data_IF_881606829662
#
_entry.id   IF_881606829662
#
_cell.length_a   1.000
_cell.length_b   1.000
_cell.length_c   1.000
_cell.angle_alpha   90.00
_cell.angle_beta   90.00
_cell.angle_gamma   90.00
#
_symmetry.space_group_name_H-M   'P 1'
#
loop_
_entity.id
_entity.type
_entity.pdbx_description
1 polymer ?
#
# COMPACT_ATOMS: atom_id res chain seq x y z
N UNK A 1 -42.58 41.54 23.32
CA UNK A 1 -41.26 40.14 23.87
C UNK A 1 -41.46 38.73 22.40
N UNK A 2 -40.50 39.02 21.71
CA UNK A 2 -40.45 37.58 21.00
C UNK A 2 -38.88 36.68 22.14
N UNK A 3 -39.48 35.65 21.60
CA UNK A 3 -38.43 34.21 21.92
C UNK A 3 -37.56 34.18 21.04
N UNK A 4 -36.55 34.29 21.47
CA UNK A 4 -34.87 33.60 20.61
C UNK A 4 -34.94 32.53 20.78
N UNK A 5 -35.36 31.70 19.18
CA UNK A 5 -34.71 30.73 18.42
C UNK A 5 -33.24 30.09 19.23
N UNK A 6 -32.69 29.60 19.36
CA UNK A 6 -31.12 29.19 19.59
C UNK A 6 -31.46 27.70 18.56
N UNK A 7 -31.01 28.13 17.15
CA UNK A 7 -30.42 26.83 16.45
C UNK A 7 -29.14 26.89 16.39
N UNK A 8 -28.60 25.69 17.44
CA UNK A 8 -27.37 25.12 17.38
C UNK A 8 -27.46 23.94 16.95
N UNK A 9 -27.49 23.58 15.58
CA UNK A 9 -27.21 22.99 14.78
C UNK A 9 -25.39 22.46 14.37
N UNK A 10 -25.28 21.94 14.94
CA UNK A 10 -23.23 21.80 14.93
C UNK A 10 -23.72 20.66 13.67
N UNK A 11 -23.43 20.61 12.70
CA UNK A 11 -22.89 20.15 11.10
C UNK A 11 -22.16 18.85 11.08
N UNK A 12 -22.89 17.91 11.96
CA UNK A 12 -22.15 16.72 11.48
C UNK A 12 -21.95 16.35 10.33
N UNK A 13 -21.04 16.65 9.51
CA UNK A 13 -20.21 16.24 8.23
C UNK A 13 -20.71 14.78 8.33
N UNK A 14 -21.39 14.61 7.37
CA UNK A 14 -21.59 13.14 6.77
C UNK A 14 -20.36 12.93 6.15
N UNK A 15 -19.06 11.79 6.63
CA UNK A 15 -18.30 11.58 5.66
C UNK A 15 -18.37 11.13 4.91
N UNK A 16 -18.64 10.77 3.52
CA UNK A 16 -18.69 9.97 2.72
C UNK A 16 -18.27 8.81 2.60
N UNK A 17 -18.78 7.70 2.95
CA UNK A 17 -18.45 6.81 2.18
C UNK A 17 -17.40 6.33 1.08
N UNK A 18 -16.10 6.36 1.82
CA UNK A 18 -14.90 5.40 0.68
C UNK A 18 -14.98 4.43 0.12
N UNK A 19 -14.38 3.83 -1.02
CA UNK A 19 -13.71 2.49 -1.14
C UNK A 19 -12.48 2.63 -1.65
N UNK A 20 -11.88 2.08 -0.38
CA UNK A 20 -10.36 1.55 -0.05
C UNK A 20 -10.00 0.45 -0.77
N UNK A 21 -8.88 0.35 -1.62
CA UNK A 21 -7.94 -0.91 -1.67
C UNK A 21 -6.55 -0.59 -1.25
N UNK A 22 -6.85 -1.79 -0.58
CA UNK A 22 -5.17 -2.01 0.22
C UNK A 22 -4.13 -2.86 -0.29
N UNK A 23 -2.90 -2.71 -0.67
CA UNK A 23 -2.48 -3.07 -1.69
C UNK A 23 -1.00 -3.38 -1.09
N UNK A 24 -0.85 -4.96 -0.44
CA UNK A 24 0.35 -5.46 0.26
C UNK A 24 1.83 -5.41 -0.26
N UNK A 25 2.44 -5.07 0.19
CA UNK A 25 4.18 -5.42 -0.20
C UNK A 25 4.67 -6.94 -0.45
N UNK A 26 6.18 -7.08 -0.65
CA UNK A 26 6.69 -7.86 -0.65
C UNK A 26 6.71 -8.83 0.64
N UNK A 27 6.84 -10.66 0.52
CA UNK A 27 6.73 -11.18 1.48
C UNK A 27 5.53 -11.72 2.14
N UNK A 28 4.47 -10.74 1.79
CA UNK A 28 3.36 -10.62 2.76
C UNK A 28 2.11 -11.03 1.86
N UNK A 29 0.48 -10.80 2.35
CA UNK A 29 -0.73 -10.64 1.58
C UNK A 29 -1.87 -9.71 1.63
N UNK A 30 -2.92 -9.80 1.93
CA UNK A 30 -4.20 -8.61 2.36
C UNK A 30 -3.92 -8.67 3.80
N UNK A 31 -3.74 -10.20 4.40
CA UNK A 31 -4.19 -10.47 5.73
C UNK A 31 -2.70 -9.38 6.31
N UNK A 32 -1.77 -8.55 6.10
CA UNK A 32 -1.11 -8.08 7.00
C UNK A 32 -1.54 -6.27 6.90
N UNK A 33 -3.07 -6.06 6.57
CA UNK A 33 -4.11 -5.33 6.47
C UNK A 33 -5.23 -5.51 7.45
N UNK A 34 -5.06 -6.38 7.81
CA UNK A 34 -6.26 -7.21 8.53
C UNK A 34 -6.84 -5.92 9.79
N UNK A 35 -5.89 -5.65 10.55
CA UNK A 35 -5.89 -4.29 11.57
C UNK A 35 -6.53 -3.38 11.35
N UNK A 36 -5.70 -2.47 10.24
CA UNK A 36 -6.22 -1.48 9.23
C UNK A 36 -7.61 -1.35 8.69
N UNK A 37 -7.67 -2.55 7.87
CA UNK A 37 -8.91 -2.90 7.60
C UNK A 37 -10.35 -2.35 8.27
N UNK A 38 -10.37 -3.25 9.97
CA UNK A 38 -11.15 -3.53 10.97
C UNK A 38 -11.37 -2.10 11.17
N UNK A 39 -9.81 -1.08 11.19
CA UNK A 39 -10.25 0.23 11.47
C UNK A 39 -11.23 1.26 10.54
N UNK A 40 -10.48 1.33 9.01
CA UNK A 40 -10.96 2.05 8.05
C UNK A 40 -12.47 0.93 8.04
N UNK A 41 -13.18 -0.03 8.43
CA UNK A 41 -14.17 -0.25 8.27
C UNK A 41 -15.34 -0.36 9.34
N UNK A 42 -14.71 0.02 10.93
CA UNK A 42 -15.20 0.75 11.53
C UNK A 42 -16.00 2.13 11.25
N UNK A 43 -14.33 2.59 10.81
CA UNK A 43 -15.21 4.00 10.22
C UNK A 43 -16.29 4.29 8.85
N UNK A 44 -16.41 3.15 8.87
CA UNK A 44 -18.15 3.04 7.56
C UNK A 44 -17.95 2.87 6.41
N UNK A 45 -16.49 2.60 5.97
CA UNK A 45 -15.88 2.85 4.56
C UNK A 45 -15.64 1.39 3.90
N UNK A 46 -15.79 1.56 2.98
CA UNK A 46 -16.03 -0.09 2.31
C UNK A 46 -14.05 -0.26 1.96
N UNK A 47 -13.79 -1.59 1.99
CA UNK A 47 -12.67 -1.69 2.20
C UNK A 47 -12.25 -3.18 1.52
N UNK A 48 -11.22 -3.38 0.99
CA UNK A 48 -10.42 -4.52 0.07
C UNK A 48 -9.40 -4.41 0.28
N UNK A 49 -8.85 -6.15 0.56
CA UNK A 49 -7.45 -6.12 0.53
C UNK A 49 -6.80 -7.25 0.58
N UNK A 50 -6.97 -7.51 -1.11
CA UNK A 50 -6.50 -9.04 -1.46
C UNK A 50 -5.50 -9.32 -1.39
N UNK A 51 -4.66 -10.84 -1.64
CA UNK A 51 -3.24 -11.06 -1.92
C UNK A 51 -3.69 -10.88 -3.30
N UNK A 52 -2.04 -10.80 -3.42
CA UNK A 52 -1.58 -10.44 -5.17
C UNK A 52 -1.21 -12.00 -5.57
N UNK A 53 -1.65 -11.62 -7.29
CA UNK A 53 -1.37 -13.33 -7.40
C UNK A 53 -0.09 -13.92 -7.16
N UNK A 54 -0.44 -15.32 -6.67
CA UNK A 54 1.05 -16.09 -6.23
C UNK A 54 1.35 -15.59 -5.07
N UNK A 55 0.73 -14.60 -4.10
CA UNK A 55 1.33 -14.17 -3.00
C UNK A 55 0.37 -15.24 -1.88
N UNK A 56 0.76 -15.11 -0.39
CA UNK A 56 -0.03 -15.78 0.63
C UNK A 56 -1.15 -16.86 0.92
N UNK A 57 -2.06 -17.14 0.52
CA UNK A 57 -2.83 -18.13 0.57
C UNK A 57 -3.07 -18.51 -0.91
N UNK A 58 -2.60 -17.57 -1.79
CA UNK A 58 -2.57 -18.09 -3.28
C UNK A 58 -1.36 -17.93 -3.45
N UNK A 59 -0.48 -19.10 -2.63
CA UNK A 59 0.86 -18.92 -3.23
C UNK A 59 0.95 -20.36 -3.91
N UNK A 60 0.56 -21.06 -3.90
CA UNK A 60 -0.18 -22.19 -4.73
C UNK A 60 -0.22 -22.09 -6.25
N UNK A 61 -0.39 -20.63 -6.67
CA UNK A 61 -0.73 -20.35 -7.86
C UNK A 61 0.58 -19.92 -8.13
N UNK A 62 1.72 -19.66 -7.66
CA UNK A 62 2.68 -19.33 -7.92
C UNK A 62 3.46 -20.09 -9.55
N UNK A 63 3.70 -19.51 -10.23
CA UNK A 63 4.23 -19.79 -12.15
C UNK A 63 5.03 -18.70 -12.62
N UNK A 64 6.11 -19.01 -13.87
CA UNK A 64 6.36 -17.90 -14.31
C UNK A 64 5.75 -17.00 -14.72
N UNK A 65 6.15 -15.88 -15.10
CA UNK A 65 5.53 -14.65 -15.66
C UNK A 65 4.51 -13.62 -14.61
N UNK A 66 4.56 -13.82 -13.37
CA UNK A 66 3.30 -12.75 -12.51
C UNK A 66 4.73 -11.72 -12.18
N UNK A 67 4.03 -11.11 -12.69
CA UNK A 67 4.80 -9.37 -12.83
C UNK A 67 4.45 -8.47 -11.79
N UNK A 68 4.88 -6.96 -11.68
CA UNK A 68 3.68 -5.74 -11.48
C UNK A 68 2.71 -5.31 -12.64
N UNK A 69 2.88 -5.83 -13.34
CA UNK A 69 2.29 -5.03 -14.49
C UNK A 69 1.03 -6.32 -14.16
N UNK A 70 1.29 -8.04 -14.58
CA UNK A 70 -0.17 -9.03 -14.03
C UNK A 70 -0.94 -8.87 -12.97
N UNK A 71 -0.24 -8.13 -11.60
CA UNK A 71 -0.90 -8.33 -10.64
C UNK A 71 -1.65 -6.52 -10.92
N UNK A 72 -1.00 -5.41 -11.66
CA UNK A 72 -1.86 -4.43 -11.38
C UNK A 72 -3.39 -4.77 -12.46
N UNK A 73 -2.72 -5.67 -13.60
CA UNK A 73 -4.44 -6.13 -14.52
C UNK A 73 -5.17 -6.87 -13.31
N UNK A 74 -4.63 -7.86 -12.74
CA UNK A 74 -5.72 -8.60 -11.42
C UNK A 74 -6.17 -7.71 -10.83
N UNK A 75 -6.02 -6.50 -10.32
CA UNK A 75 -6.39 -5.58 -9.38
C UNK A 75 -7.49 -4.76 -10.31
N UNK A 76 -7.22 -4.25 -11.83
CA UNK A 76 -7.99 -3.22 -12.51
C UNK A 76 -8.93 -4.27 -12.67
N UNK A 77 -8.83 -5.43 -13.19
CA UNK A 77 -10.30 -6.61 -13.43
C UNK A 77 -11.25 -6.18 -11.96
N UNK A 78 -10.34 -6.52 -10.63
CA UNK A 78 -11.36 -6.37 -9.71
C UNK A 78 -12.12 -4.67 -9.71
N UNK A 79 -11.31 -4.13 -9.87
CA UNK A 79 -12.05 -2.74 -10.03
C UNK A 79 -13.39 -2.81 -10.82
N UNK A 80 -13.00 -2.89 -12.39
CA UNK A 80 -14.07 -3.10 -13.30
C UNK A 80 -15.30 -4.25 -12.91
N UNK A 81 -14.53 -5.61 -12.36
CA UNK A 81 -16.24 -6.30 -12.38
C UNK A 81 -16.70 -6.06 -10.99
N UNK A 82 -16.42 -5.45 -9.92
CA UNK A 82 -17.17 -5.07 -9.18
C UNK A 82 -17.93 -3.36 -8.76
N UNK A 83 -17.56 -3.20 -10.46
CA UNK A 83 -17.99 -1.42 -10.65
C UNK A 83 -17.71 -0.40 -9.78
N UNK A 84 -16.12 -0.81 -8.92
CA UNK A 84 -15.66 0.17 -7.92
C UNK A 84 -15.57 1.78 -8.76
N UNK A 85 -15.55 2.54 -8.25
CA UNK A 85 -14.62 3.94 -8.86
C UNK A 85 -14.68 4.82 -7.61
N UNK A 86 -13.81 5.94 -8.07
CA UNK A 86 -13.08 7.03 -7.24
C UNK A 86 -12.23 5.82 -5.93
N UNK A 87 -11.76 5.38 -6.20
CA UNK A 87 -11.18 4.18 -5.41
C UNK A 87 -10.04 5.33 -4.85
N UNK A 88 -9.90 4.89 -3.88
CA UNK A 88 -8.81 5.28 -2.80
C UNK A 88 -7.71 3.90 -2.72
N UNK A 89 -6.53 4.06 -3.72
CA UNK A 89 -5.39 3.18 -3.47
C UNK A 89 -4.27 3.05 -2.52
N UNK A 90 -4.40 2.47 -1.92
CA UNK A 90 -3.31 2.31 -0.60
C UNK A 90 -2.11 1.45 -1.39
N UNK A 91 -1.02 2.24 -0.77
CA UNK A 91 -0.18 0.75 -1.19
C UNK A 91 1.52 0.62 -0.15
N UNK A 92 1.77 -0.19 0.15
CA UNK A 92 2.72 -0.51 1.18
C UNK A 92 4.28 -1.20 0.56
N UNK A 93 5.53 -0.52 0.47
CA UNK A 93 6.82 -0.82 -0.03
C UNK A 93 6.03 -0.99 -1.48
N UNK A 94 6.58 -2.69 -2.08
CA UNK A 94 6.59 -3.30 -3.10
C UNK A 94 4.73 -2.74 -3.56
N UNK A 95 3.91 -3.06 -2.90
CA UNK A 95 2.70 -2.58 -3.01
C UNK A 95 2.53 -1.19 -3.86
N UNK A 96 3.50 -0.17 -3.74
CA UNK A 96 3.28 0.99 -4.03
C UNK A 96 3.87 0.66 -5.75
N UNK A 97 4.11 0.02 -6.40
CA UNK A 97 4.54 -0.42 -7.86
C UNK A 97 3.68 -1.07 -8.82
N UNK A 98 2.69 -1.72 -7.97
CA UNK A 98 1.32 -2.06 -8.35
C UNK A 98 0.13 -1.09 -8.51
N UNK A 99 0.30 -0.33 -6.53
CA UNK A 99 -0.43 0.75 -6.82
C UNK A 99 -0.12 1.73 -8.21
N UNK A 100 0.92 2.29 -8.49
CA UNK A 100 1.17 3.23 -9.66
C UNK A 100 0.58 2.27 -10.78
N UNK A 101 1.18 1.33 -11.58
CA UNK A 101 0.46 0.75 -12.74
C UNK A 101 -0.88 0.92 -13.06
N UNK A 102 -1.81 0.22 -11.63
CA UNK A 102 -3.06 -0.05 -11.63
C UNK A 102 -3.67 1.31 -12.00
N UNK A 103 -3.00 2.28 -11.11
CA UNK A 103 -3.48 3.70 -11.47
C UNK A 103 -3.75 4.22 -12.85
N UNK A 104 -2.05 3.89 -13.50
CA UNK A 104 -2.44 4.68 -14.96
C UNK A 104 -3.27 3.77 -15.71
N UNK A 105 -2.76 2.17 -15.81
CA UNK A 105 -4.23 1.33 -16.65
C UNK A 105 -5.80 1.59 -16.19
N UNK A 106 -6.06 2.15 -14.71
CA UNK A 106 -7.52 2.28 -14.32
C UNK A 106 -7.51 3.40 -14.37
N UNK A 107 -6.90 4.66 -14.76
CA UNK A 107 -7.17 5.94 -14.36
C UNK A 107 -8.78 6.51 -13.86
N UNK A 108 -9.58 6.11 -14.75
CA UNK A 108 -10.80 6.52 -14.48
C UNK A 108 -12.08 6.17 -13.63
N UNK A 109 -11.25 4.91 -12.66
CA UNK A 109 -11.49 4.67 -11.55
C UNK A 109 -10.99 5.01 -10.16
N UNK A 110 -9.68 5.85 -10.38
CA UNK A 110 -9.10 5.60 -9.17
C UNK A 110 -9.30 7.26 -8.71
N UNK A 111 -9.58 7.38 -7.70
CA UNK A 111 -9.67 8.88 -6.72
C UNK A 111 -8.50 9.41 -6.43
N UNK A 112 -8.14 8.69 -5.68
CA UNK A 112 -7.07 9.50 -5.32
C UNK A 112 -5.34 8.08 -4.69
N UNK A 113 -4.45 8.48 -4.39
CA UNK A 113 -3.18 7.73 -3.62
C UNK A 113 -2.70 7.53 -2.97
N UNK A 114 -2.34 7.02 -2.12
CA UNK A 114 -1.53 6.93 -0.60
C UNK A 114 -0.69 5.70 -0.87
N UNK A 115 0.65 6.12 -0.24
CA UNK A 115 1.97 5.76 -0.32
C UNK A 115 2.28 5.58 1.32
N UNK A 116 2.10 4.12 1.74
CA UNK A 116 2.30 3.80 2.95
C UNK A 116 3.88 3.25 3.38
N UNK A 117 4.82 3.82 3.21
CA UNK A 117 6.42 3.48 3.08
C UNK A 117 6.47 2.90 2.24
N UNK A 118 6.20 3.33 0.59
CA UNK A 118 5.77 2.50 -0.16
C UNK A 118 6.97 2.77 -0.88
N UNK A 119 7.25 1.93 -2.25
CA UNK A 119 7.98 1.89 -3.55
C UNK A 119 7.25 2.60 -4.26
N UNK A 120 7.22 3.92 -5.00
CA UNK A 120 6.67 4.50 -6.31
C UNK A 120 8.52 4.81 -7.65
N UNK A 121 8.07 3.72 -8.01
CA UNK A 121 9.41 3.51 -8.96
C UNK A 121 9.34 4.79 -10.42
N UNK A 122 10.02 4.83 -11.12
CA UNK A 122 10.44 5.64 -12.35
C UNK A 122 9.55 4.33 -13.30
N UNK A 123 9.39 4.48 -13.94
CA UNK A 123 9.74 3.84 -15.75
C UNK A 123 11.15 3.56 -15.65
N UNK A 124 11.25 1.89 -16.07
CA UNK A 124 12.50 1.27 -15.99
C UNK A 124 13.21 1.07 -14.88
N UNK A 125 12.94 1.55 -13.86
CA UNK A 125 13.32 1.61 -12.26
C UNK A 125 13.01 -0.24 -12.20
N UNK A 126 13.88 -0.48 -11.08
CA UNK A 126 13.86 -1.81 -10.46
C UNK A 126 13.93 -1.74 -8.98
N UNK A 127 13.72 -2.38 -7.88
CA UNK A 127 13.71 -2.87 -6.79
C UNK A 127 14.94 -2.06 -6.03
N UNK A 128 15.99 -3.30 -7.30
CA UNK A 128 17.90 -2.46 -6.77
C UNK A 128 18.36 -1.47 -6.60
N UNK A 129 17.35 -0.57 -7.59
CA UNK A 129 18.07 0.73 -7.72
C UNK A 129 17.51 1.37 -6.37
N UNK A 130 16.87 1.09 -5.98
CA UNK A 130 16.12 1.89 -4.71
C UNK A 130 16.64 1.24 -3.21
N UNK A 131 16.60 -0.10 -3.30
CA UNK A 131 16.57 -0.77 -2.11
C UNK A 131 17.34 -2.18 -2.27
N UNK A 132 18.55 -1.90 -0.94
CA UNK A 132 19.27 -3.07 -1.04
C UNK A 132 18.78 -4.43 -0.30
N UNK A 133 19.13 -5.45 -0.94
CA UNK A 133 18.39 -6.87 -0.74
C UNK A 133 19.89 -7.62 -0.60
N UNK A 134 20.32 -7.71 1.05
CA UNK A 134 21.87 -8.30 0.64
C UNK A 134 21.95 -9.33 0.91
N UNK A 135 20.31 -9.99 1.23
CA UNK A 135 20.21 -11.58 0.94
C UNK A 135 19.08 -12.28 0.61
N UNK A 136 19.22 -13.04 -0.60
CA UNK A 136 17.92 -13.64 -1.25
C UNK A 136 18.62 -14.80 -1.66
N UNK A 137 16.94 -16.27 -0.65
CA UNK A 137 17.26 -17.42 -1.21
C UNK A 137 16.43 -17.33 -2.59
N UNK A 138 16.65 -17.54 -3.46
CA UNK A 138 16.20 -17.64 -5.04
C UNK A 138 15.73 -18.75 -5.96
N UNK A 139 14.36 -19.23 -5.91
CA UNK A 139 14.37 -20.56 -7.16
C UNK A 139 13.73 -19.70 -8.50
N UNK A 140 13.66 -20.42 -9.36
CA UNK A 140 12.92 -20.07 -10.57
C UNK A 140 12.01 -19.43 -10.66
N UNK A 141 10.85 -19.51 -9.40
CA UNK A 141 9.71 -18.60 -9.66
C UNK A 141 10.05 -17.47 -8.23
N UNK A 142 10.63 -17.56 -7.63
CA UNK A 142 9.70 -16.77 -6.05
C UNK A 142 11.68 -16.32 -5.35
N UNK A 143 11.32 -15.42 -4.89
CA UNK A 143 13.05 -14.52 -4.47
C UNK A 143 12.42 -13.92 -3.13
N UNK A 144 13.29 -13.89 -2.37
CA UNK A 144 13.52 -13.27 -0.89
C UNK A 144 14.17 -14.40 0.70
N UNK A 145 14.25 -13.34 1.53
CA UNK A 145 14.99 -13.66 2.40
C UNK A 145 14.82 -15.32 3.19
N UNK A 146 15.89 -15.66 4.00
CA UNK A 146 15.58 -17.07 4.07
C UNK A 146 14.64 -16.66 5.65
N UNK A 147 14.17 -17.55 6.24
CA UNK A 147 13.02 -17.10 6.95
C UNK A 147 13.71 -16.68 8.81
N UNK A 148 14.59 -17.12 8.77
CA UNK A 148 15.97 -16.95 10.18
C UNK A 148 15.86 -15.12 9.69
N UNK A 149 16.78 -15.08 8.71
CA UNK A 149 16.83 -13.69 7.94
C UNK A 149 15.60 -12.52 7.84
N UNK A 150 14.45 -13.11 7.46
CA UNK A 150 13.10 -11.98 7.40
C UNK A 150 12.59 -12.35 9.49
N UNK A 151 13.01 -12.89 9.80
CA UNK A 151 12.70 -12.78 11.34
C UNK A 151 13.74 -11.64 11.85
N UNK A 152 14.93 -12.13 11.99
CA UNK A 152 16.19 -11.26 11.78
C UNK A 152 16.18 -9.47 11.62
N UNK A 153 15.81 -9.56 10.76
CA UNK A 153 16.54 -8.78 9.79
C UNK A 153 14.76 -7.93 9.73
N UNK A 154 13.87 -8.17 8.93
CA UNK A 154 12.52 -7.50 8.49
C UNK A 154 11.75 -7.40 9.56
N UNK A 155 11.60 -8.43 10.60
CA UNK A 155 10.34 -8.12 11.49
C UNK A 155 11.51 -7.89 13.04
N UNK A 156 12.53 -8.23 12.94
CA UNK A 156 13.15 -7.83 13.87
C UNK A 156 12.57 -6.90 15.20
N UNK A 157 12.04 -5.47 14.75
CA UNK A 157 11.10 -4.61 15.41
C UNK A 157 9.91 -4.63 16.09
N UNK A 158 9.59 -5.89 15.45
CA UNK A 158 8.09 -6.29 15.50
C UNK A 158 8.02 -6.88 17.30
N UNK A 159 6.98 -6.95 17.59
CA UNK A 159 6.87 -7.46 19.39
C UNK A 159 6.54 -9.36 19.12
N UNK A 160 7.19 -9.91 20.12
CA UNK A 160 7.61 -11.57 20.00
C UNK A 160 6.12 -11.86 19.33
N UNK A 161 4.97 -11.53 19.65
CA UNK A 161 3.84 -12.36 19.47
C UNK A 161 3.56 -12.00 17.82
N UNK A 162 3.78 -11.01 17.50
CA UNK A 162 2.94 -10.13 16.60
C UNK A 162 4.32 -10.47 15.30
N UNK A 163 5.68 -11.08 16.04
CA UNK A 163 6.72 -11.23 14.79
C UNK A 163 6.26 -12.98 14.37
N UNK A 164 5.84 -13.65 15.12
CA UNK A 164 5.67 -14.98 15.32
C UNK A 164 4.29 -15.22 14.55
N UNK A 165 3.92 -14.06 14.98
CA UNK A 165 2.48 -14.15 13.83
C UNK A 165 2.58 -14.10 12.48
N UNK A 166 3.36 -12.94 12.12
CA UNK A 166 3.79 -12.41 11.16
C UNK A 166 4.77 -13.76 10.47
N UNK A 167 5.64 -14.00 10.46
CA UNK A 167 6.52 -14.94 9.96
C UNK A 167 6.12 -16.28 10.12
N UNK A 168 4.66 -16.33 10.67
CA UNK A 168 4.01 -17.95 10.27
C UNK A 168 3.17 -17.98 9.18
N UNK A 169 3.30 -16.70 8.34
CA UNK A 169 2.29 -16.28 7.52
C UNK A 169 3.54 -15.81 6.05
N UNK A 170 4.72 -15.53 6.80
CA UNK A 170 5.69 -14.86 5.53
C UNK A 170 5.75 -15.93 4.23
N UNK A 171 5.82 -15.68 3.24
CA UNK A 171 5.97 -16.36 1.98
C UNK A 171 7.38 -15.54 0.72
N UNK A 172 7.93 -16.74 0.54
CA UNK A 172 8.66 -15.83 -0.71
C UNK A 172 7.88 -14.78 -1.66
N UNK A 173 8.61 -13.86 -2.44
CA UNK A 173 7.99 -13.18 -3.58
C UNK A 173 8.33 -13.63 -4.81
N UNK A 174 7.04 -13.51 -6.04
CA UNK A 174 7.32 -14.05 -7.13
C UNK A 174 8.71 -13.37 -7.66
N UNK A 175 9.37 -14.16 -8.28
CA UNK A 175 10.76 -13.36 -8.43
C UNK A 175 10.48 -12.18 -9.64
N UNK A 176 9.64 -12.00 -10.99
CA UNK A 176 9.46 -11.92 -11.92
C UNK A 176 9.38 -10.28 -11.26
N UNK A 177 8.03 -10.22 -10.56
CA UNK A 177 7.42 -8.97 -9.88
C UNK A 177 8.43 -8.14 -9.03
N UNK A 178 9.55 -8.85 -8.77
CA UNK A 178 10.33 -8.11 -7.95
C UNK A 178 11.96 -7.87 -8.67
N UNK A 179 12.31 -8.36 -9.58
CA UNK A 179 13.53 -8.11 -10.42
C UNK A 179 13.58 -7.03 -12.01
N UNK A 180 12.01 -7.87 -12.74
CA UNK A 180 11.56 -6.91 -13.44
C UNK A 180 11.89 -5.97 -13.45
N UNK A 181 11.98 -4.63 -13.99
CA UNK A 181 11.72 -2.81 -14.43
C UNK A 181 10.30 -2.81 -14.47
N UNK A 182 9.80 -2.02 -13.65
CA UNK A 182 8.30 -1.76 -13.49
C UNK A 182 8.27 -0.91 -15.26
N UNK A 183 6.95 -1.23 -15.83
CA UNK A 183 6.32 -0.34 -16.58
C UNK A 183 5.29 0.74 -16.56
N UNK A 184 5.55 2.22 -16.42
CA UNK A 184 4.92 3.25 -15.86
C UNK A 184 5.29 4.47 -17.01
N UNK A 185 4.77 3.99 -18.24
CA UNK A 185 4.82 5.09 -19.37
C UNK A 185 3.74 6.10 -19.19
N UNK A 186 3.11 6.62 -18.42
CA UNK A 186 2.36 7.95 -18.17
C UNK A 186 2.01 8.25 -16.56
N UNK A 187 2.44 7.60 -15.80
CA UNK A 187 1.99 7.53 -14.64
C UNK A 187 2.20 8.69 -14.29
N UNK A 188 3.98 9.01 -14.13
CA UNK A 188 3.99 10.29 -13.99
C UNK A 188 4.10 11.72 -14.82
N UNK A 189 2.88 11.10 -15.77
CA UNK A 189 2.39 12.65 -16.11
C UNK A 189 0.84 12.87 -16.11
N UNK A 190 0.29 11.45 -15.47
CA UNK A 190 -0.85 11.81 -14.92
C UNK A 190 -1.34 12.88 -13.88
N UNK A 191 -2.68 13.83 -14.04
CA UNK A 191 -3.00 14.05 -12.42
C UNK A 191 -3.14 13.13 -11.25
N UNK A 192 -2.74 13.22 -10.64
CA UNK A 192 -3.08 12.53 -9.21
C UNK A 192 -3.37 13.68 -7.98
N UNK A 193 -4.23 14.54 -8.64
CA UNK A 193 -4.74 15.11 -6.92
C UNK A 193 -4.84 14.70 -5.18
N UNK A 194 -4.86 15.10 -4.15
CA UNK A 194 -4.95 14.68 -3.28
C UNK A 194 -3.92 13.06 -2.49
N UNK A 195 -3.11 13.04 -3.77
CA UNK A 195 -2.29 11.95 -3.27
C UNK A 195 -1.48 11.61 -1.74
N UNK A 196 -0.84 10.82 -0.94
CA UNK A 196 -0.50 11.13 0.37
C UNK A 196 1.03 10.33 0.38
N UNK A 197 1.86 10.66 0.94
CA UNK A 197 2.99 10.26 1.29
C UNK A 197 3.14 9.91 2.77
N UNK A 198 3.02 8.68 3.30
CA UNK A 198 3.22 8.31 4.54
C UNK A 198 4.96 7.85 4.78
N UNK A 199 5.61 8.61 5.51
CA UNK A 199 6.59 7.90 5.74
C UNK A 199 6.59 7.37 7.04
N UNK A 200 7.78 6.37 7.31
CA UNK A 200 7.65 6.07 8.20
C UNK A 200 9.09 6.04 8.81
N UNK A 201 9.45 6.91 10.02
CA UNK A 201 10.56 7.30 10.21
C UNK A 201 12.28 6.55 10.43
N UNK A 202 11.16 5.74 11.05
CA UNK A 202 12.23 4.22 12.16
C UNK A 202 12.57 3.04 10.97
N UNK A 203 11.81 3.28 9.46
CA UNK A 203 12.55 2.66 8.04
C UNK A 203 13.66 2.85 7.79
N UNK A 204 14.43 1.60 7.68
CA UNK A 204 15.63 2.15 6.42
C UNK A 204 15.25 1.97 5.35
N UNK A 205 14.32 1.33 4.48
CA UNK A 205 13.89 0.61 3.60
C UNK A 205 12.31 0.73 3.21
N UNK A 206 11.84 1.92 2.11
CA UNK A 206 12.18 2.45 1.22
C UNK A 206 12.94 3.60 1.58
N UNK A 207 14.38 4.36 1.58
CA UNK A 207 14.70 5.64 2.11
C UNK A 207 14.27 6.80 1.72
N UNK A 208 14.44 7.65 2.98
CA UNK A 208 13.39 8.73 3.40
C UNK A 208 13.52 9.82 1.50
N UNK A 209 14.76 9.70 1.37
CA UNK A 209 15.10 10.21 -0.14
C UNK A 209 14.13 9.75 -1.10
N UNK A 210 13.78 8.75 -1.18
CA UNK A 210 13.05 8.36 -2.15
C UNK A 210 11.72 8.33 -2.07
N UNK A 211 10.56 8.14 -0.74
CA UNK A 211 9.19 8.67 -0.40
C UNK A 211 9.80 10.07 -0.65
N UNK A 212 10.60 11.05 -0.24
CA UNK A 212 10.62 12.59 -0.86
C UNK A 212 10.54 12.76 -2.44
N UNK A 213 11.66 12.41 -2.88
CA UNK A 213 11.18 11.99 -4.35
C UNK A 213 9.72 12.23 -4.65
N UNK A 214 8.93 10.72 -4.29
CA UNK A 214 7.70 10.60 -4.68
C UNK A 214 6.87 11.76 -3.98
N UNK A 215 6.94 12.39 -3.27
CA UNK A 215 5.73 13.39 -2.69
C UNK A 215 6.42 14.85 -3.55
N UNK A 216 7.09 14.86 -3.66
CA UNK A 216 7.30 16.39 -4.49
C UNK A 216 6.76 15.83 -6.46
N UNK A 217 7.21 15.05 -6.70
CA UNK A 217 6.67 14.27 -8.03
C UNK A 217 5.40 14.43 -8.38
N UNK A 218 4.95 14.31 -7.14
CA UNK A 218 3.00 13.83 -6.93
C UNK A 218 2.49 15.26 -6.88
N UNK A 219 3.29 15.85 -5.99
CA UNK A 219 2.64 17.50 -4.94
C UNK A 219 1.82 16.87 -4.10
N UNK A 220 2.15 15.62 -3.19
CA UNK A 220 1.59 14.98 -2.65
C UNK A 220 1.44 15.49 -1.15
N UNK A 221 0.78 15.59 -0.45
CA UNK A 221 0.70 15.55 0.77
C UNK A 221 1.69 14.53 2.32
N UNK A 222 2.58 15.03 2.29
CA UNK A 222 3.75 14.47 3.32
C UNK A 222 2.90 14.20 4.71
N UNK A 223 3.60 12.82 5.08
CA UNK A 223 2.81 12.87 6.26
C UNK A 223 4.10 11.72 6.94
N UNK A 224 4.20 11.89 8.35
CA UNK A 224 5.27 11.43 9.40
C UNK A 224 4.76 10.01 10.09
N UNK A 225 4.88 9.02 10.09
CA UNK A 225 4.59 7.94 11.16
C UNK A 225 5.67 7.68 11.78
N UNK A 226 5.49 7.28 13.58
CA UNK A 226 6.71 7.26 14.16
C UNK A 226 6.75 5.76 14.51
N UNK A 227 7.24 4.79 13.21
CA UNK A 227 7.31 3.41 13.64
C UNK A 227 8.47 2.89 12.05
N UNK A 228 8.64 1.68 11.99
CA UNK A 228 9.43 0.70 11.41
C UNK A 228 8.37 0.52 9.83
N UNK A 229 9.29 -0.35 8.99
CA UNK A 229 8.68 -0.88 7.53
C UNK A 229 7.28 -1.10 7.55
N UNK A 230 6.39 -1.65 8.80
CA UNK A 230 5.20 -2.51 8.78
C UNK A 230 4.21 -1.60 9.81
N UNK A 231 3.81 0.02 9.37
CA UNK A 231 2.97 0.19 9.98
C UNK A 231 1.38 -0.13 10.26
N UNK A 232 0.89 -0.90 9.07
CA UNK A 232 -0.37 -1.56 9.60
C UNK A 232 -0.29 -2.43 9.95
N UNK A 233 1.05 -3.16 10.84
CA UNK A 233 0.98 -4.16 12.06
C UNK A 233 0.90 -3.51 13.06
N UNK A 234 1.99 -2.77 13.72
CA UNK A 234 2.25 -1.83 14.54
C UNK A 234 1.69 -0.67 14.90
N UNK A 235 0.90 0.30 13.95
CA UNK A 235 0.59 1.88 14.11
C UNK A 235 -0.89 1.47 13.70
N UNK A 236 -1.86 0.50 13.48
CA UNK A 236 -3.07 0.39 12.95
C UNK A 236 -4.04 1.41 12.56
N UNK A 237 -4.34 2.33 14.21
CA UNK A 237 -4.92 2.99 13.99
C UNK A 237 -4.87 4.07 13.64
N UNK A 238 -3.27 4.86 14.31
CA UNK A 238 -2.57 6.27 13.31
C UNK A 238 -2.58 5.98 11.73
N UNK A 239 -2.47 4.85 11.29
CA UNK A 239 -2.36 4.62 9.70
C UNK A 239 -3.61 4.74 9.08
N UNK A 240 -4.52 3.95 9.97
CA UNK A 240 -6.11 4.44 9.25
C UNK A 240 -6.22 5.61 9.40
N UNK A 241 -6.27 6.54 10.50
CA UNK A 241 -6.43 8.12 10.50
C UNK A 241 -5.48 8.52 9.56
N UNK A 242 -4.93 8.32 9.16
CA UNK A 242 -3.69 9.70 8.04
C UNK A 242 -4.42 8.50 6.66
N UNK A 243 -4.43 7.34 6.18
CA UNK A 243 -5.15 7.17 4.93
C UNK A 243 -6.34 8.02 4.80
N UNK A 244 -7.46 8.33 5.81
CA UNK A 244 -8.58 8.97 5.75
C UNK A 244 -8.52 10.81 5.64
N UNK A 245 -7.43 10.86 6.42
CA UNK A 245 -7.05 12.61 6.45
C UNK A 245 -7.04 13.60 4.86
N UNK A 246 -6.92 12.62 3.94
CA UNK A 246 -7.34 13.39 2.62
C UNK A 246 -8.50 13.34 2.21
N UNK A 247 -9.53 13.01 2.69
CA UNK A 247 -10.71 13.11 2.62
C UNK A 247 -12.22 14.17 2.43
N UNK A 248 -11.17 15.50 2.87
CA UNK A 248 -12.00 16.77 2.99
C UNK A 248 -11.48 17.99 3.34
N UNK A 249 -10.57 18.46 2.64
CA UNK A 249 -10.61 20.32 2.45
C UNK A 249 -10.78 21.39 1.17
N UNK A 250 -11.72 20.22 0.51
CA UNK A 250 -12.40 21.00 -0.58
C UNK A 250 -13.99 21.50 0.03
#
# INVERSE_FOLDING_TARGET
MPLRGSDSTGKERHRTMACILLIHGAYTGGWVWSRVAAELRAAGHHVLAPSLDGCAERAHLIRPGITTESQAEELAGLLFHEDLREVVLVGTSTGGMVLCRLAEIARARVGRLVFADALALRDGERVADIVRRPTAVSTALTTGPSREDAEGRLFAELEPGLRAWTLARYRQHPIAAMEAPVRLERFWDLPWPNSTVIWCRRSANPPQAHQRRTAESLNARWLELDTGHYPMLTEPVALARMILAGEGEG
#
